data_IF_261988315564
#
_entry.id   IF_261988315564
#
_cell.length_a   1.000
_cell.length_b   1.000
_cell.length_c   1.000
_cell.angle_alpha   90.00
_cell.angle_beta   90.00
_cell.angle_gamma   90.00
#
_symmetry.space_group_name_H-M   'P 1'
#
loop_
_entity.id
_entity.type
_entity.pdbx_description
1 polymer ?
#
# COMPACT_ATOMS: atom_id res chain seq x y z
N UNK A 1 31.51 -9.84 -3.36
CA UNK A 1 30.73 -8.34 -3.80
C UNK A 1 29.53 -8.61 -3.14
N UNK A 2 28.79 -8.02 -2.42
CA UNK A 2 27.31 -7.53 -1.92
C UNK A 2 26.66 -7.63 -2.82
N UNK A 3 25.82 -8.80 -3.12
CA UNK A 3 24.68 -9.10 -4.53
C UNK A 3 23.47 -8.03 -3.64
N UNK A 4 22.77 -6.46 -4.29
CA UNK A 4 21.53 -6.44 -4.38
C UNK A 4 20.48 -7.27 -4.16
N UNK A 5 19.42 -6.96 -3.16
CA UNK A 5 18.35 -8.35 -2.82
C UNK A 5 17.34 -7.55 -4.03
N UNK A 6 16.90 -8.61 -4.94
CA UNK A 6 15.96 -8.58 -5.68
C UNK A 6 14.77 -7.96 -5.19
N UNK A 7 13.88 -7.48 -6.01
CA UNK A 7 12.49 -6.84 -5.32
C UNK A 7 11.64 -7.99 -5.16
N UNK A 8 12.20 -9.19 -5.75
CA UNK A 8 11.03 -10.49 -5.26
C UNK A 8 11.43 -10.93 -4.07
N UNK A 9 12.90 -10.30 -3.38
CA UNK A 9 13.28 -10.92 -2.43
C UNK A 9 13.26 -10.24 -1.08
N UNK A 10 12.79 -9.06 -1.92
CA UNK A 10 12.31 -7.64 -0.90
C UNK A 10 10.74 -7.58 -0.55
N UNK A 11 9.70 -7.89 -0.95
CA UNK A 11 8.26 -7.59 -1.31
C UNK A 11 7.78 -8.20 0.01
N UNK A 12 7.80 -9.00 0.35
CA UNK A 12 7.59 -9.42 1.99
C UNK A 12 7.84 -8.80 3.17
N UNK A 13 9.08 -8.41 3.37
CA UNK A 13 9.64 -7.59 3.93
C UNK A 13 8.72 -5.77 3.84
N UNK A 14 8.72 -5.30 2.75
CA UNK A 14 8.01 -4.38 2.44
C UNK A 14 6.27 -3.97 2.55
N UNK A 15 5.91 -5.19 2.14
CA UNK A 15 4.53 -5.51 2.26
C UNK A 15 4.22 -5.49 3.77
N UNK A 16 4.82 -6.32 4.37
CA UNK A 16 4.93 -6.41 6.19
C UNK A 16 4.88 -5.63 6.28
N UNK A 17 5.82 -4.02 6.99
CA UNK A 17 5.65 -2.86 6.85
C UNK A 17 4.66 -2.17 6.75
N UNK A 18 4.27 -2.02 5.21
CA UNK A 18 3.23 -1.46 4.93
C UNK A 18 1.90 -1.62 5.73
N UNK A 19 1.64 -3.09 5.52
CA UNK A 19 0.68 -3.83 6.39
C UNK A 19 0.52 -3.30 8.06
N UNK A 20 1.51 -3.44 8.50
CA UNK A 20 2.20 -2.20 10.12
C UNK A 20 1.69 -1.03 10.51
N UNK A 21 1.66 -0.31 9.45
CA UNK A 21 1.65 1.12 9.20
C UNK A 21 -0.32 0.98 9.42
N UNK A 22 -0.69 0.82 8.33
CA UNK A 22 -2.36 0.78 7.84
C UNK A 22 -2.94 0.13 9.14
N UNK A 23 -2.38 -0.92 9.54
CA UNK A 23 -3.07 -1.52 10.99
C UNK A 23 -2.77 -0.40 12.54
N UNK A 24 -2.33 0.00 12.50
CA UNK A 24 -1.67 0.82 13.60
C UNK A 24 -2.45 2.24 13.60
N UNK A 25 -2.27 2.57 12.09
CA UNK A 25 -3.08 3.79 11.49
C UNK A 25 -4.63 3.71 11.86
N UNK A 26 -5.34 2.55 11.48
CA UNK A 26 -6.94 2.49 11.64
C UNK A 26 -6.84 2.35 13.52
N UNK A 27 -5.99 1.62 14.27
CA UNK A 27 -6.06 2.05 15.47
C UNK A 27 -5.84 2.78 16.25
N UNK A 28 -5.80 3.49 15.50
CA UNK A 28 -5.13 5.30 16.12
C UNK A 28 -3.93 5.03 16.92
N UNK A 29 -2.78 4.57 16.05
CA UNK A 29 -1.79 4.62 17.07
C UNK A 29 -0.65 4.75 16.12
N UNK A 30 -0.13 6.16 16.23
CA UNK A 30 0.65 6.95 15.34
C UNK A 30 2.10 7.05 16.05
N UNK A 31 3.18 7.19 15.07
CA UNK A 31 4.34 7.89 15.47
C UNK A 31 4.47 8.69 16.77
N UNK A 32 5.45 8.57 17.58
CA UNK A 32 5.74 9.08 18.76
C UNK A 32 6.45 11.04 18.32
N UNK A 33 5.42 11.91 18.02
CA UNK A 33 5.41 13.23 17.44
C UNK A 33 4.89 13.87 16.61
N UNK A 34 3.43 12.61 16.11
CA UNK A 34 2.69 12.72 14.97
C UNK A 34 1.73 12.96 15.40
N UNK A 35 0.74 13.80 15.36
CA UNK A 35 -0.48 14.17 15.74
C UNK A 35 -1.71 14.03 14.36
N UNK A 36 -2.57 12.93 13.97
CA UNK A 36 -3.36 12.80 12.98
C UNK A 36 -5.08 13.14 13.79
N UNK A 37 -5.75 13.40 13.31
CA UNK A 37 -7.13 13.37 13.61
C UNK A 37 -8.00 12.45 13.35
N UNK A 38 -7.33 11.84 12.45
CA UNK A 38 -8.33 10.21 11.95
C UNK A 38 -7.49 9.72 11.21
N UNK A 39 -7.94 8.44 10.49
CA UNK A 39 -7.59 7.69 10.04
C UNK A 39 -7.18 8.18 8.29
N UNK A 40 -7.97 9.28 7.82
CA UNK A 40 -8.42 9.84 6.66
C UNK A 40 -7.41 11.05 6.86
N UNK A 41 -7.04 11.44 7.70
CA UNK A 41 -5.86 12.27 7.88
C UNK A 41 -4.52 12.12 7.83
N UNK A 42 -4.45 10.54 8.26
CA UNK A 42 -3.45 9.80 8.15
C UNK A 42 -2.93 9.56 6.89
N UNK A 43 -3.93 8.78 6.07
CA UNK A 43 -3.89 8.36 5.03
C UNK A 43 -3.71 9.78 3.92
N UNK A 44 -4.39 10.53 3.53
CA UNK A 44 -4.02 12.11 3.23
C UNK A 44 -2.54 12.56 3.25
N UNK A 45 -1.76 12.10 4.38
CA UNK A 45 -0.36 12.46 4.50
C UNK A 45 0.22 11.37 4.39
N UNK A 46 0.28 10.10 4.26
CA UNK A 46 0.51 9.42 3.53
C UNK A 46 0.95 8.30 2.80
N UNK A 47 -0.19 8.69 2.02
CA UNK A 47 -0.33 8.41 0.45
C UNK A 47 -0.28 9.16 -0.53
N UNK A 48 0.49 9.44 -1.43
CA UNK A 48 1.07 10.51 -2.63
C UNK A 48 -0.07 10.16 -3.43
N UNK A 49 -1.28 9.17 -3.84
CA UNK A 49 -2.37 9.74 -5.14
C UNK A 49 -3.19 8.06 -4.62
N UNK A 50 -4.31 8.71 -4.71
CA UNK A 50 -5.20 7.56 -5.25
C UNK A 50 -6.36 7.91 -6.50
N UNK A 51 -6.21 6.96 -7.65
CA UNK A 51 -6.82 7.61 -8.78
C UNK A 51 -7.32 6.17 -9.49
N UNK A 52 -8.04 6.25 -10.60
CA UNK A 52 -7.89 5.36 -11.85
C UNK A 52 -7.00 4.88 -12.38
N UNK A 53 -6.59 3.92 -12.51
CA UNK A 53 -5.15 3.49 -13.57
C UNK A 53 -5.44 2.92 -14.81
N UNK A 54 -5.59 3.15 -15.87
CA UNK A 54 -6.47 2.85 -17.06
C UNK A 54 -5.39 2.04 -17.94
N UNK A 55 -3.83 1.46 -17.20
CA UNK A 55 -2.83 0.70 -17.66
C UNK A 55 -3.45 -0.97 -16.67
N UNK A 56 -3.57 -0.83 -15.75
CA UNK A 56 -3.79 -1.98 -14.97
C UNK A 56 -5.62 -2.24 -15.00
N UNK A 57 -6.19 -1.29 -15.04
CA UNK A 57 -7.43 -1.46 -14.83
C UNK A 57 -8.02 -1.53 -13.92
N UNK A 58 -7.12 -0.53 -12.54
CA UNK A 58 -7.62 -0.86 -11.44
C UNK A 58 -7.71 1.04 -10.65
N UNK A 59 -8.31 0.76 -9.36
CA UNK A 59 -7.58 2.10 -8.90
C UNK A 59 -6.80 1.67 -8.34
N UNK A 60 -5.61 2.82 -8.20
CA UNK A 60 -4.12 2.71 -7.73
C UNK A 60 -4.03 3.36 -6.46
N UNK A 61 -3.31 2.68 -5.33
CA UNK A 61 -3.10 4.04 -4.23
C UNK A 61 -1.92 3.95 -4.16
N UNK A 62 -1.17 5.18 -4.49
CA UNK A 62 0.06 4.95 -4.62
C UNK A 62 0.95 5.63 -3.61
N UNK A 63 2.10 5.08 -3.12
CA UNK A 63 2.90 4.97 -1.63
C UNK A 63 3.70 5.75 -1.56
N UNK A 64 4.51 5.54 -2.69
CA UNK A 64 6.39 6.41 -2.68
C UNK A 64 6.58 6.22 -4.41
N UNK A 65 7.48 7.08 -4.77
CA UNK A 65 8.21 7.28 -6.09
C UNK A 65 9.56 7.15 -5.95
N UNK A 66 10.26 6.68 -7.05
CA UNK A 66 11.57 6.28 -7.27
C UNK A 66 12.17 4.77 -7.34
N UNK A 67 13.04 4.70 -6.75
CA UNK A 67 13.87 3.34 -6.73
C UNK A 67 14.46 3.50 -5.04
N UNK A 68 13.49 2.91 -4.15
CA UNK A 68 12.42 2.32 -4.11
C UNK A 68 10.62 3.06 -4.28
N UNK A 69 9.96 2.70 -5.31
CA UNK A 69 9.08 2.89 -5.71
C UNK A 69 7.37 1.39 -4.98
N UNK A 70 6.22 2.32 -4.40
CA UNK A 70 5.16 1.15 -3.94
C UNK A 70 3.87 1.50 -4.12
N UNK A 71 2.88 0.48 -4.30
CA UNK A 71 1.14 0.90 -4.09
C UNK A 71 0.52 0.13 -4.52
N UNK A 72 -0.44 -0.11 -3.95
CA UNK A 72 -1.94 -1.20 -4.10
C UNK A 72 -2.58 -1.01 -5.16
N UNK A 73 -3.26 -2.03 -5.95
CA UNK A 73 -3.59 -1.90 -6.74
C UNK A 73 -5.33 -2.58 -6.45
N UNK A 74 -6.27 -2.02 -6.60
CA UNK A 74 -8.10 -2.12 -6.26
C UNK A 74 -8.32 -2.68 -7.49
N UNK A 75 -9.19 -3.85 -7.66
CA UNK A 75 -9.85 -4.37 -8.83
C UNK A 75 -10.90 -4.41 -8.87
N UNK A 76 -12.16 -4.69 -9.67
CA UNK A 76 -13.66 -4.62 -9.40
C UNK A 76 -13.91 -5.79 -8.85
N UNK A 77 -13.06 -7.18 -8.70
CA UNK A 77 -13.47 -8.15 -8.12
C UNK A 77 -12.89 -8.81 -7.07
N UNK A 78 -12.75 -7.43 -6.64
CA UNK A 78 -12.50 -7.36 -4.95
C UNK A 78 -10.63 -7.96 -4.72
N UNK A 79 -10.13 -8.46 -5.93
CA UNK A 79 -8.46 -8.79 -5.62
C UNK A 79 -7.61 -7.58 -5.50
N UNK A 80 -7.16 -8.15 -4.38
CA UNK A 80 -5.65 -6.16 -4.03
C UNK A 80 -4.57 -7.04 -4.49
N UNK A 81 -3.87 -6.02 -5.23
CA UNK A 81 -2.09 -6.82 -5.13
C UNK A 81 -1.34 -5.44 -4.83
N UNK A 82 0.08 -6.09 -3.92
CA UNK A 82 0.70 -4.62 -4.09
C UNK A 82 2.42 -5.06 -4.82
N UNK A 83 2.72 -4.10 -5.13
CA UNK A 83 3.56 -3.69 -6.22
C UNK A 83 4.36 -2.82 -5.46
N UNK A 84 5.84 -3.59 -5.69
CA UNK A 84 7.27 -2.91 -5.12
C UNK A 84 7.83 -2.88 -6.62
N UNK A 85 8.70 -1.73 -6.70
CA UNK A 85 9.36 -1.60 -7.89
C UNK A 85 10.55 -0.99 -7.25
N UNK A 86 12.14 -1.40 -7.98
CA UNK A 86 13.13 -0.17 -7.99
C UNK A 86 14.04 -0.39 -9.59
N UNK A 87 14.68 0.52 -9.21
CA UNK A 87 15.16 1.10 -10.47
C UNK A 87 15.77 0.08 -11.50
N UNK A 88 15.60 -1.08 -11.51
CA UNK A 88 15.35 -1.94 -12.74
C UNK A 88 15.32 -3.42 -12.26
N UNK A 89 13.94 -3.64 -11.73
CA UNK A 89 13.27 -4.55 -11.04
C UNK A 89 11.94 -4.40 -10.05
N UNK A 90 10.91 -5.49 -10.23
CA UNK A 90 9.72 -5.24 -9.71
C UNK A 90 9.41 -6.43 -9.16
N UNK A 91 8.45 -6.44 -8.44
CA UNK A 91 7.50 -7.86 -7.83
C UNK A 91 6.22 -7.19 -7.52
N UNK A 92 5.46 -8.06 -7.68
CA UNK A 92 3.87 -7.95 -7.04
C UNK A 92 3.32 -9.18 -6.05
N UNK A 93 2.54 -8.88 -5.58
CA UNK A 93 1.95 -9.82 -4.27
C UNK A 93 0.57 -9.68 -4.19
N UNK A 94 -0.40 -10.74 -4.66
CA UNK A 94 -1.53 -10.68 -4.72
C UNK A 94 -1.93 -10.82 -2.99
N UNK A 95 -2.91 -10.29 -2.14
CA UNK A 95 -3.05 -10.61 -1.03
C UNK A 95 -4.22 -11.17 -0.55
N UNK A 96 -3.98 -12.09 0.72
CA UNK A 96 -4.97 -12.73 1.22
C UNK A 96 -4.62 -12.70 2.29
N UNK A 97 -6.00 -13.49 3.14
CA UNK A 97 -6.02 -13.23 4.89
C UNK A 97 -6.17 -11.93 5.67
N UNK A 98 -5.52 -11.81 6.56
CA UNK A 98 -5.92 -10.48 6.83
C UNK A 98 -5.53 -9.05 6.27
N UNK A 99 -4.44 -9.66 5.68
CA UNK A 99 -3.76 -8.14 4.14
C UNK A 99 -4.49 -7.48 3.44
N UNK A 100 -5.28 -8.78 3.08
CA UNK A 100 -6.44 -8.84 2.24
C UNK A 100 -7.86 -7.97 2.78
N UNK A 101 -8.05 -8.61 4.08
CA UNK A 101 -9.25 -7.96 4.81
C UNK A 101 -9.03 -6.38 5.46
N UNK A 102 -7.94 -6.33 6.43
CA UNK A 102 -7.43 -4.78 6.24
C UNK A 102 -7.49 -4.17 4.81
N UNK A 103 -6.70 -4.22 3.69
CA UNK A 103 -7.22 -3.22 2.43
C UNK A 103 -7.97 -3.28 2.08
N UNK A 104 -9.02 -4.25 1.74
CA UNK A 104 -10.73 -4.12 1.73
C UNK A 104 -11.51 -3.30 2.80
N UNK A 105 -10.92 -3.18 4.22
CA UNK A 105 -11.68 -2.35 4.61
C UNK A 105 -11.20 -0.35 4.81
N UNK A 106 -10.14 -0.83 4.10
CA UNK A 106 -9.28 0.68 3.94
C UNK A 106 -10.34 0.99 2.62
N UNK A 107 -10.27 0.24 1.82
CA UNK A 107 -10.98 0.60 0.25
C UNK A 107 -12.38 1.03 0.66
N UNK A 108 -12.96 -0.06 0.73
CA UNK A 108 -14.63 -0.01 1.26
C UNK A 108 -15.09 1.34 2.29
N UNK A 109 -13.94 1.91 3.40
CA UNK A 109 -14.31 2.78 4.35
C UNK A 109 -14.05 4.00 4.07
N UNK A 110 -12.66 4.11 3.52
CA UNK A 110 -11.44 5.43 3.19
C UNK A 110 -11.63 5.70 2.26
N UNK A 111 -11.81 5.03 0.77
CA UNK A 111 -11.40 5.60 -0.62
C UNK A 111 -12.38 4.85 -1.60
N UNK A 112 -13.27 4.36 -1.04
CA UNK A 112 -14.76 4.41 -2.21
C UNK A 112 -15.75 4.63 -1.69
N UNK A 113 -15.94 6.59 -1.60
CA UNK A 113 -17.28 6.99 -0.97
C UNK A 113 -17.96 7.24 -2.05
N UNK A 114 -19.55 6.21 -1.98
CA UNK A 114 -20.50 6.42 -3.17
C UNK A 114 -21.02 7.77 -2.45
#
# INVERSE_FOLDING_TARGET
MITEKTCVERIEEHLTARMGYFTNALEGKYEDGEEYEDFNDWLNCYSLAYADDPHYRAKKLELSWGGPADFFLFFEDETIEYHFQDWGDSAKRELYGDDLETMLEVYNTYLNYE
#
